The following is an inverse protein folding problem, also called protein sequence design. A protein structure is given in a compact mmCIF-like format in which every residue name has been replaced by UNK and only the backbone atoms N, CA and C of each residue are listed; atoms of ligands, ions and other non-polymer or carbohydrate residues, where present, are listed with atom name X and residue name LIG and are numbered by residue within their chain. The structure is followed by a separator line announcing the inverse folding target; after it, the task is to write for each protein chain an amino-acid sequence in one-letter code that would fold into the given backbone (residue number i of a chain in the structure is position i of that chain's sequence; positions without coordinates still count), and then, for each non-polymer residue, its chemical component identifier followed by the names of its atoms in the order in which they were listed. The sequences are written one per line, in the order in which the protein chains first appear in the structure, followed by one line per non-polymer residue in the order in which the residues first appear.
data_IF_090190304478
#
_entry.id   IF_090190304478
#
_cell.length_a   1.000
_cell.length_b   1.000
_cell.length_c   1.000
_cell.angle_alpha   90.00
_cell.angle_beta   90.00
_cell.angle_gamma   90.00
#
_symmetry.space_group_name_H-M   'P 1'
#
loop_
_entity.id
_entity.type
_entity.pdbx_description
1 polymer ?
#
# COMPACT_ATOMS: atom_id res chain seq x y z
N UNK A 1 24.85 9.78 7.13
CA UNK A 1 23.70 9.91 7.15
C UNK A 1 23.15 9.92 8.94
N UNK A 2 22.63 10.85 9.65
CA UNK A 2 21.78 10.39 11.05
C UNK A 2 21.17 9.76 10.76
N UNK A 3 20.48 8.81 11.91
CA UNK A 3 19.28 8.00 11.53
C UNK A 3 18.15 8.87 12.10
N UNK A 4 16.95 9.21 11.22
CA UNK A 4 15.93 9.67 11.61
C UNK A 4 15.19 9.39 12.58
N UNK A 5 14.60 10.00 13.39
CA UNK A 5 14.17 9.40 14.90
C UNK A 5 12.94 8.88 14.20
N UNK A 6 12.39 7.41 14.27
CA UNK A 6 11.39 6.92 13.59
C UNK A 6 9.89 7.32 13.98
N UNK A 7 10.00 7.72 16.15
CA UNK A 7 9.00 7.62 15.85
C UNK A 7 8.79 8.65 15.59
N UNK A 8 9.61 10.35 15.30
CA UNK A 8 9.21 11.16 14.71
C UNK A 8 8.35 11.16 13.77
N UNK A 9 9.31 10.65 12.72
CA UNK A 9 8.74 10.63 11.37
C UNK A 9 7.52 9.82 10.91
N UNK A 10 7.31 8.36 12.06
CA UNK A 10 5.84 8.20 11.82
C UNK A 10 4.72 9.04 11.99
N UNK A 11 4.69 9.76 12.79
CA UNK A 11 4.12 11.13 13.61
C UNK A 11 3.75 12.23 13.30
N UNK A 12 4.69 12.31 12.47
CA UNK A 12 4.75 14.07 11.29
C UNK A 12 4.42 14.09 10.08
N UNK A 13 5.43 12.76 9.56
CA UNK A 13 5.09 12.52 8.01
C UNK A 13 4.25 11.55 7.98
N UNK A 14 4.47 10.14 8.10
CA UNK A 14 3.75 9.01 7.51
C UNK A 14 2.36 9.03 8.04
N UNK A 15 1.68 9.37 9.08
CA UNK A 15 0.43 9.43 9.50
C UNK A 15 -0.02 10.47 8.87
N UNK A 16 0.16 11.46 9.07
CA UNK A 16 -0.31 12.70 8.20
C UNK A 16 -0.60 12.40 6.67
N UNK A 17 0.27 12.16 6.16
CA UNK A 17 0.44 11.81 4.25
C UNK A 17 -0.15 10.72 4.25
N UNK A 18 -0.59 9.23 4.72
CA UNK A 18 -1.69 8.36 4.39
C UNK A 18 -2.82 8.89 4.88
N UNK A 19 -3.27 9.37 5.82
CA UNK A 19 -4.54 9.90 5.48
C UNK A 19 -4.70 11.01 4.77
N UNK A 20 -4.17 11.72 4.11
CA UNK A 20 -4.29 12.06 2.88
C UNK A 20 -4.69 11.13 1.84
N UNK A 21 -4.18 10.28 1.21
CA UNK A 21 -3.76 9.17 0.12
C UNK A 21 -4.85 8.00 -0.08
N UNK A 22 -4.54 7.58 1.71
CA UNK A 22 -5.90 6.01 1.26
C UNK A 22 -7.10 6.67 0.98
N UNK A 23 -8.14 7.81 1.16
CA UNK A 23 -8.93 7.77 0.77
C UNK A 23 -8.79 7.89 -0.63
N UNK A 24 -7.60 8.43 -1.18
CA UNK A 24 -7.66 8.57 -3.10
C UNK A 24 -7.49 7.63 -3.42
N UNK A 25 -6.63 6.49 -2.89
CA UNK A 25 -6.42 5.20 -3.28
C UNK A 25 -7.81 4.78 -3.58
N UNK A 26 -8.96 4.75 -2.40
CA UNK A 26 -9.56 3.55 -2.15
C UNK A 26 -10.10 4.16 -3.79
N UNK A 27 -10.49 5.19 -3.63
CA UNK A 27 -11.54 5.78 -4.78
C UNK A 27 -11.12 5.09 -6.12
N UNK A 28 -9.94 5.66 -6.01
CA UNK A 28 -9.48 4.85 -7.49
C UNK A 28 -9.52 3.41 -8.28
N UNK A 29 -9.32 2.87 -7.08
CA UNK A 29 -9.65 1.41 -6.98
C UNK A 29 -11.32 1.11 -6.97
N UNK A 30 -12.21 1.47 -6.35
CA UNK A 30 -13.33 2.08 -6.71
C UNK A 30 -13.92 2.11 -7.88
N UNK A 31 -13.53 3.19 -8.47
CA UNK A 31 -13.83 3.55 -9.91
C UNK A 31 -13.26 3.10 -11.11
N UNK A 32 -11.97 2.14 -10.90
CA UNK A 32 -11.66 1.07 -11.93
C UNK A 32 -12.35 0.56 -12.51
N UNK A 33 -13.11 -1.04 -11.04
CA UNK A 33 -14.20 -1.85 -11.55
C UNK A 33 -12.89 -2.74 -12.12
N UNK A 34 -11.56 -3.02 -12.34
CA UNK A 34 -10.79 -3.51 -12.52
C UNK A 34 -10.51 -4.55 -11.59
N UNK A 35 -10.14 -4.23 -10.51
CA UNK A 35 -9.55 -5.04 -9.03
C UNK A 35 -8.08 -4.38 -8.58
N UNK A 36 -8.10 -3.39 -10.03
CA UNK A 36 -6.64 -2.81 -9.14
C UNK A 36 -6.92 -0.79 -9.88
N UNK A 37 -5.69 -0.40 -9.54
CA UNK A 37 -5.93 1.12 -9.76
C UNK A 37 -6.38 1.95 -10.95
N UNK A 38 -6.77 1.53 -11.86
CA UNK A 38 -6.61 1.55 -13.33
C UNK A 38 -7.94 0.81 -14.40
N UNK A 39 -8.57 1.21 -14.45
CA UNK A 39 -9.40 0.86 -15.48
C UNK A 39 -8.70 -0.78 -16.36
N UNK A 40 -7.74 -0.33 -16.98
CA UNK A 40 -7.09 -1.16 -17.84
C UNK A 40 -6.19 -2.24 -17.65
N UNK A 41 -6.56 -2.58 -15.95
CA UNK A 41 -5.75 -3.52 -15.06
C UNK A 41 -4.37 -2.66 -14.34
N UNK A 42 -3.76 -4.24 -14.25
CA UNK A 42 -2.70 -4.12 -13.23
C UNK A 42 -1.75 -3.22 -14.30
N UNK A 43 -1.05 -2.33 -13.63
CA UNK A 43 -0.01 -1.09 -13.87
C UNK A 43 1.02 -0.65 -13.14
N UNK A 44 2.10 -0.08 -13.83
CA UNK A 44 3.55 0.47 -12.52
C UNK A 44 2.88 1.34 -11.42
N UNK A 45 1.63 1.90 -11.15
CA UNK A 45 0.86 2.42 -10.43
C UNK A 45 0.44 1.82 -8.54
N UNK A 46 0.20 0.40 -9.37
CA UNK A 46 -0.21 -0.89 -8.60
C UNK A 46 0.91 -0.68 -7.36
N UNK A 47 2.33 -1.31 -8.43
CA UNK A 47 3.62 -1.53 -7.42
C UNK A 47 3.55 -0.57 -6.88
N UNK A 48 3.75 0.51 -7.12
CA UNK A 48 4.11 1.63 -6.19
C UNK A 48 2.87 1.95 -4.96
N UNK A 49 1.97 1.85 -5.26
CA UNK A 49 1.40 2.09 -4.51
C UNK A 49 0.84 0.55 -3.03
N UNK A 50 0.89 -0.61 -3.76
CA UNK A 50 1.20 -1.44 -2.97
C UNK A 50 2.34 -1.93 -1.70
N UNK A 51 3.65 -1.17 -2.62
CA UNK A 51 5.32 -1.01 -1.44
C UNK A 51 4.29 0.18 -0.51
N UNK A 52 3.99 0.99 -0.84
CA UNK A 52 3.35 1.93 0.18
C UNK A 52 2.61 1.70 1.41
N UNK A 53 1.54 0.92 1.02
CA UNK A 53 0.90 -0.04 1.83
C UNK A 53 1.51 -1.03 2.49
N UNK A 54 2.23 -1.89 1.98
CA UNK A 54 2.98 -2.35 2.55
C UNK A 54 4.07 -1.65 3.99
N UNK A 55 4.63 -0.30 3.86
CA UNK A 55 5.40 0.50 4.47
C UNK A 55 4.24 0.75 5.37
N UNK A 56 3.06 1.10 5.47
CA UNK A 56 1.72 1.49 6.52
C UNK A 56 1.70 -0.13 6.86
N UNK A 57 1.54 -1.01 6.70
CA UNK A 57 1.40 -1.81 7.20
C UNK A 57 2.69 -2.65 8.53
N UNK A 58 4.00 -2.21 7.94
CA UNK A 58 4.70 -2.33 9.27
C UNK A 58 4.89 -0.81 10.17
N UNK A 59 4.93 -0.31 9.64
CA UNK A 59 5.27 1.03 10.50
C UNK A 59 3.64 1.70 11.23
N UNK A 60 2.61 1.49 10.61
CA UNK A 60 1.17 2.19 10.70
C UNK A 60 -0.23 1.40 10.56
N UNK A 61 0.50 0.02 10.99
CA UNK A 61 -1.25 -0.91 10.80
C UNK A 61 -2.88 -0.27 10.91
N UNK A 62 -2.72 0.20 12.03
CA UNK A 62 -3.82 0.94 12.78
C UNK A 62 -4.22 2.02 12.09
N UNK A 63 -3.54 2.58 11.05
CA UNK A 63 -3.84 3.86 9.68
C UNK A 63 -4.58 2.42 8.33
N UNK A 64 -4.18 1.85 8.47
CA UNK A 64 -4.67 1.11 7.10
C UNK A 64 -5.54 0.19 6.96
N UNK A 65 -5.73 -0.36 8.81
CA UNK A 65 -6.64 -1.75 9.00
C UNK A 65 -8.01 -0.45 8.71
N UNK A 66 -8.40 0.50 8.71
CA UNK A 66 -9.28 1.82 8.40
C UNK A 66 -10.32 1.35 7.12
N UNK A 67 -8.95 0.80 6.02
CA UNK A 67 -9.26 1.00 4.40
C UNK A 67 -9.21 -1.24 4.50
N UNK A 68 -10.38 -1.48 4.38
CA UNK A 68 -10.23 -3.19 4.06
C UNK A 68 -10.27 -3.47 2.96
N UNK A 69 -10.93 -2.42 1.82
CA UNK A 69 -10.56 -2.47 0.50
C UNK A 69 -9.06 -2.91 0.09
N UNK A 70 -8.56 -1.86 0.73
CA UNK A 70 -6.91 -1.66 0.16
C UNK A 70 -5.97 -2.90 0.81
N UNK A 71 -6.67 -3.30 1.86
CA UNK A 71 -5.90 -4.76 2.25
C UNK A 71 -6.37 -6.05 1.60
N UNK A 72 -7.62 -6.19 1.07
CA UNK A 72 -7.76 -6.93 0.03
C UNK A 72 -7.45 -6.71 -1.46
N UNK A 73 -6.71 -5.69 -1.80
CA UNK A 73 -6.41 -4.81 -2.96
C UNK A 73 -4.59 -5.74 -2.85
N UNK A 74 -3.99 -5.40 -1.24
CA UNK A 74 -2.58 -5.92 -1.47
C UNK A 74 -2.56 -7.31 -1.47
N UNK A 75 -3.96 -8.32 -0.85
CA UNK A 75 -3.53 -9.75 -1.02
C UNK A 75 -3.93 -9.94 -2.76
N UNK A 76 -4.43 -9.25 -3.13
CA UNK A 76 -4.74 -9.40 -4.78
C UNK A 76 -3.10 -9.35 -5.50
N UNK A 77 -2.11 -8.16 -4.43
CA UNK A 77 -0.55 -8.17 -5.40
C UNK A 77 0.00 -9.54 -5.62
N UNK A 78 -0.34 -10.29 -4.28
CA UNK A 78 0.69 -11.01 -3.50
C UNK A 78 0.08 -12.37 -4.24
N UNK A 79 -1.16 -12.34 -4.74
CA UNK A 79 -1.73 -13.55 -5.68
C UNK A 79 -0.84 -13.14 -7.42
N UNK A 80 -0.80 -12.42 -7.59
CA UNK A 80 -0.10 -11.96 -8.86
C UNK A 80 1.19 -13.55 -9.09
N UNK A 81 0.81 -14.64 -10.03
CA UNK A 81 1.39 -15.34 -10.60
C UNK A 81 3.14 -15.39 -10.84
N UNK A 82 3.95 -13.76 -11.10
CA UNK A 82 5.01 -13.77 -11.56
C UNK A 82 5.44 -13.00 -10.31
N UNK A 83 4.51 -12.51 -9.22
CA UNK A 83 4.95 -12.08 -7.89
C UNK A 83 5.43 -13.20 -6.36
N UNK A 84 4.82 -14.00 -6.97
CA UNK A 84 5.04 -15.11 -5.62
C UNK A 84 6.74 -15.21 -5.69
N UNK A 85 7.81 -15.54 -6.44
CA UNK A 85 8.75 -15.70 -5.78
C UNK A 85 8.94 -14.91 -5.59
N UNK A 86 9.35 -13.63 -5.76
CA UNK A 86 9.32 -12.05 -5.06
C UNK A 86 9.17 -12.18 -3.86
N UNK A 87 7.84 -11.97 -3.43
CA UNK A 87 6.95 -12.63 -2.14
C UNK A 87 7.34 -13.28 -1.50
N UNK A 88 7.95 -14.79 -1.64
CA UNK A 88 8.46 -15.64 -1.11
C UNK A 88 9.93 -15.63 -0.45
N UNK A 89 10.98 -14.66 -1.46
CA UNK A 89 12.40 -14.23 -1.03
C UNK A 89 12.07 -13.21 0.12
N UNK A 90 11.40 -12.08 -0.35
CA UNK A 90 11.41 -11.04 0.36
C UNK A 90 11.64 -11.33 1.95
N UNK A 91 12.19 -10.37 2.72
CA UNK A 91 12.26 -10.40 4.29
C UNK A 91 11.21 -9.11 4.24
N UNK A 92 10.37 -9.26 4.81
CA UNK A 92 9.37 -8.69 6.09
C UNK A 92 10.23 -7.65 6.92
#
# INVERSE_FOLDING_TARGET
MEKGDEAELKKTKLIPQAEIYLPIYQKYLKESGSGFLVKSGLTFADFIISEFLLTLKLHASDVLEKYPDLLQYLERMKQIPELKEYYASRKE
#
